data_IF_245237858182
#
_entry.id   IF_245237858182
#
_cell.length_a   1.000
_cell.length_b   1.000
_cell.length_c   1.000
_cell.angle_alpha   90.00
_cell.angle_beta   90.00
_cell.angle_gamma   90.00
#
_symmetry.space_group_name_H-M   'P 1'
#
loop_
_entity.id
_entity.type
_entity.pdbx_description
1 polymer ?
#
# COMPACT_ATOMS: atom_id res chain seq x y z
N UNK A 1 -23.77 -14.73 -22.52
CA UNK A 1 -22.25 -14.91 -23.00
C UNK A 1 -21.60 -15.14 -21.62
N UNK A 2 -20.66 -15.97 -21.18
CA UNK A 2 -20.22 -16.01 -20.12
C UNK A 2 -19.82 -14.92 -19.30
N UNK A 3 -19.88 -14.15 -18.44
CA UNK A 3 -19.20 -13.04 -17.72
C UNK A 3 -17.66 -13.89 -17.62
N UNK A 4 -16.55 -12.77 -17.78
CA UNK A 4 -15.06 -13.08 -18.11
C UNK A 4 -14.57 -13.29 -16.52
N UNK A 5 -13.77 -13.90 -15.84
CA UNK A 5 -12.94 -14.18 -15.09
C UNK A 5 -12.07 -12.68 -15.02
N UNK A 6 -12.88 -12.50 -13.70
CA UNK A 6 -12.20 -11.10 -13.02
C UNK A 6 -11.07 -11.59 -11.81
N UNK A 7 -10.11 -11.65 -11.89
CA UNK A 7 -8.51 -11.63 -11.02
C UNK A 7 -8.36 -10.73 -10.07
N UNK A 8 -8.32 -10.65 -8.78
CA UNK A 8 -7.87 -9.85 -7.72
C UNK A 8 -6.67 -10.26 -7.23
N UNK A 9 -5.49 -9.33 -6.97
CA UNK A 9 -4.51 -9.50 -6.61
C UNK A 9 -4.53 -8.58 -5.22
N UNK A 10 -4.63 -9.67 -3.96
CA UNK A 10 -4.44 -8.99 -2.91
C UNK A 10 -3.22 -9.18 -1.89
N UNK A 11 -3.12 -8.21 -0.96
CA UNK A 11 -1.97 -8.19 -0.41
C UNK A 11 -2.64 -9.20 1.52
N UNK A 12 -2.20 -10.13 1.64
CA UNK A 12 -2.14 -10.71 2.97
C UNK A 12 -1.87 -10.14 3.87
N UNK A 13 -3.61 -10.40 4.93
CA UNK A 13 -3.70 -8.99 6.29
C UNK A 13 -4.53 -8.09 6.23
N UNK A 14 -4.35 -7.90 7.11
CA UNK A 14 -5.46 -6.46 7.57
C UNK A 14 -5.96 -6.30 6.43
N UNK A 15 -5.77 -5.29 5.71
CA UNK A 15 -5.76 -5.08 3.88
C UNK A 15 -6.81 -5.68 3.21
N UNK A 16 -6.25 -6.85 2.95
CA UNK A 16 -7.09 -8.41 2.83
C UNK A 16 -8.31 -8.31 3.57
N UNK A 17 -8.43 -8.32 4.60
CA UNK A 17 -9.86 -8.62 5.61
C UNK A 17 -10.63 -7.64 5.07
N UNK A 18 -10.32 -6.25 4.61
CA UNK A 18 -10.87 -5.40 4.63
C UNK A 18 -11.35 -4.92 3.61
N UNK A 19 -11.04 -5.52 2.28
CA UNK A 19 -11.31 -5.75 1.12
C UNK A 19 -12.63 -6.79 0.81
N UNK A 20 -12.20 -7.61 1.47
CA UNK A 20 -13.03 -9.07 1.44
C UNK A 20 -14.47 -8.50 1.90
N UNK A 21 -14.49 -7.72 3.04
CA UNK A 21 -15.71 -7.07 3.78
C UNK A 21 -16.79 -5.96 2.64
N UNK A 22 -15.61 -5.02 1.69
CA UNK A 22 -15.88 -4.48 0.49
C UNK A 22 -16.91 -5.45 -0.43
N UNK A 23 -16.48 -6.65 -0.90
CA UNK A 23 -16.21 -7.50 -1.64
C UNK A 23 -17.68 -8.14 -1.67
N UNK A 24 -17.62 -8.58 -0.36
CA UNK A 24 -18.89 -9.40 0.30
C UNK A 24 -20.18 -8.81 0.17
N UNK A 25 -20.05 -7.07 0.44
CA UNK A 25 -20.77 -6.25 0.22
C UNK A 25 -21.73 -6.29 -1.33
N UNK A 26 -21.15 -6.40 -2.17
CA UNK A 26 -21.20 -6.71 -3.67
C UNK A 26 -21.19 -8.37 -4.25
N UNK A 27 -21.80 -8.78 -3.20
CA UNK A 27 -22.11 -10.54 -3.57
C UNK A 27 -21.09 -11.24 -3.89
N UNK A 28 -19.77 -11.00 -3.64
CA UNK A 28 -18.41 -11.98 -4.06
C UNK A 28 -18.41 -12.62 -3.02
N UNK A 29 -18.25 -13.80 -3.38
CA UNK A 29 -18.15 -14.73 -2.03
C UNK A 29 -16.40 -14.47 -1.37
N UNK A 30 -16.23 -14.60 -0.28
CA UNK A 30 -14.65 -14.40 0.37
C UNK A 30 -14.42 -15.25 1.10
N UNK A 31 -15.05 -16.35 1.46
CA UNK A 31 -15.06 -17.66 2.25
C UNK A 31 -13.55 -18.25 1.97
N UNK A 32 -13.39 -18.61 1.08
CA UNK A 32 -12.31 -19.04 0.47
C UNK A 32 -11.11 -18.60 0.63
N UNK A 33 -10.92 -17.14 0.30
CA UNK A 33 -9.71 -16.48 0.68
C UNK A 33 -9.75 -15.70 1.90
N UNK A 34 -10.60 -16.20 2.72
CA UNK A 34 -10.73 -15.68 4.41
C UNK A 34 -9.93 -16.97 5.18
N UNK A 35 -10.07 -17.97 4.25
CA UNK A 35 -9.58 -19.12 4.80
C UNK A 35 -8.87 -20.07 3.87
N UNK A 36 -7.65 -20.32 3.64
CA UNK A 36 -7.02 -20.10 2.28
C UNK A 36 -6.82 -21.62 1.95
N UNK A 37 -6.23 -22.10 3.23
CA UNK A 37 -5.50 -23.32 3.73
C UNK A 37 -3.91 -23.14 3.12
N UNK A 38 -3.58 -24.27 2.23
CA UNK A 38 -2.53 -24.43 1.38
C UNK A 38 -2.89 -23.51 0.22
N UNK A 39 -3.87 -23.55 -0.30
CA UNK A 39 -4.45 -22.99 -1.81
C UNK A 39 -3.89 -21.77 -2.06
N UNK A 40 -3.14 -20.80 -3.38
CA UNK A 40 -2.71 -19.71 -3.81
C UNK A 40 -3.68 -19.94 -4.64
N UNK A 41 -4.52 -19.96 -5.51
CA UNK A 41 -5.55 -19.65 -5.98
C UNK A 41 -6.70 -19.63 -5.56
N UNK A 42 -8.07 -19.09 -5.29
CA UNK A 42 -8.88 -19.22 -4.48
C UNK A 42 -10.22 -18.70 -5.58
N UNK A 43 -11.56 -18.90 -5.63
CA UNK A 43 -12.29 -18.74 -6.40
C UNK A 43 -13.61 -18.55 -5.39
N UNK A 44 -14.37 -17.29 -6.30
CA UNK A 44 -15.72 -17.24 -6.00
C UNK A 44 -16.33 -17.96 -7.70
N UNK A 45 -17.24 -19.01 -7.47
CA UNK A 45 -17.23 -19.78 -8.54
C UNK A 45 -18.78 -19.45 -8.91
N UNK A 46 -19.30 -19.05 -9.13
CA UNK A 46 -20.53 -18.17 -9.11
C UNK A 46 -20.86 -16.46 -9.88
N UNK A 47 -19.84 -16.03 -8.91
CA UNK A 47 -19.63 -14.92 -9.77
C UNK A 47 -18.46 -14.34 -10.74
N UNK A 48 -17.75 -15.46 -10.79
CA UNK A 48 -16.33 -15.95 -11.62
C UNK A 48 -15.26 -14.61 -11.45
N UNK A 49 -15.08 -14.90 -10.23
CA UNK A 49 -13.57 -14.08 -9.51
C UNK A 49 -13.08 -15.06 -8.95
N UNK A 50 -11.91 -14.63 -8.75
CA UNK A 50 -10.39 -15.37 -8.59
C UNK A 50 -9.49 -14.57 -8.03
N UNK A 51 -8.96 -15.28 -6.78
CA UNK A 51 -8.24 -14.45 -5.65
C UNK A 51 -7.01 -15.08 -5.87
N UNK A 52 -5.90 -14.64 -5.58
CA UNK A 52 -4.69 -14.54 -5.86
C UNK A 52 -4.01 -13.94 -4.12
N UNK A 53 -3.27 -14.58 -3.11
CA UNK A 53 -2.82 -13.76 -1.94
C UNK A 53 -1.65 -13.43 -1.54
N UNK A 54 -1.01 -12.66 -2.09
CA UNK A 54 0.44 -12.33 -2.42
C UNK A 54 1.07 -11.52 -1.33
N UNK A 55 2.60 -11.26 -1.22
CA UNK A 55 3.18 -9.60 -0.01
C UNK A 55 2.44 -8.60 -1.28
N UNK A 56 2.60 -7.53 0.08
CA UNK A 56 2.35 -6.31 -0.69
C UNK A 56 2.96 -5.78 -1.72
N UNK A 57 3.91 -5.98 -1.32
CA UNK A 57 4.95 -5.62 -2.93
C UNK A 57 5.09 -6.02 -4.23
N UNK A 58 4.28 -7.25 -4.04
CA UNK A 58 4.24 -8.15 -5.47
C UNK A 58 2.60 -8.07 -6.05
N UNK A 59 1.72 -7.48 -5.22
CA UNK A 59 0.16 -6.80 -5.81
C UNK A 59 0.71 -5.95 -7.22
N UNK A 60 1.78 -5.02 -7.19
CA UNK A 60 1.39 -4.05 -8.29
C UNK A 60 2.10 -4.87 -9.28
N UNK A 61 3.04 -5.61 -9.25
CA UNK A 61 3.51 -6.29 -10.28
C UNK A 61 2.45 -7.79 -10.97
N UNK A 62 1.87 -8.30 -10.20
CA UNK A 62 1.14 -8.84 -10.61
C UNK A 62 -0.17 -8.68 -11.58
N UNK A 63 -0.52 -7.06 -10.94
CA UNK A 63 -1.66 -6.00 -11.80
C UNK A 63 -1.24 -6.06 -12.84
N UNK A 64 0.21 -5.56 -12.98
CA UNK A 64 1.15 -4.65 -14.24
C UNK A 64 1.42 -5.97 -15.09
N UNK A 65 1.96 -6.96 -14.59
CA UNK A 65 1.35 -7.55 -15.87
C UNK A 65 0.55 -9.02 -16.26
N UNK A 66 -0.74 -8.17 -15.94
CA UNK A 66 -2.07 -8.74 -16.23
C UNK A 66 -2.20 -10.29 -15.56
N UNK A 67 -1.48 -10.38 -14.93
CA UNK A 67 -2.03 -11.87 -14.01
C UNK A 67 -3.04 -11.53 -12.89
N UNK A 68 -3.04 -10.64 -12.72
CA UNK A 68 -4.42 -9.99 -11.96
C UNK A 68 -4.77 -8.63 -12.50
N UNK A 69 -6.23 -8.79 -12.61
CA UNK A 69 -7.02 -7.92 -13.36
C UNK A 69 -6.70 -6.17 -12.76
N UNK A 70 -6.91 -7.04 -10.88
CA UNK A 70 -6.99 -5.95 -10.09
C UNK A 70 -6.72 -6.02 -9.04
N UNK A 71 -6.21 -5.19 -8.44
CA UNK A 71 -5.62 -5.29 -7.32
C UNK A 71 -5.86 -4.07 -5.93
N UNK A 72 -5.59 -4.70 -4.98
CA UNK A 72 -6.08 -3.66 -3.40
C UNK A 72 -4.45 -3.95 -2.79
N UNK A 73 -3.87 -2.80 -2.51
CA UNK A 73 -2.30 -2.29 -2.31
C UNK A 73 -2.45 -0.70 -1.24
N UNK A 74 -1.63 -0.85 -0.56
CA UNK A 74 -1.37 1.01 -0.14
C UNK A 74 -0.96 1.41 -0.69
N UNK A 75 -1.11 2.88 -1.21
CA UNK A 75 -0.71 3.61 -1.38
C UNK A 75 1.51 4.11 -1.52
N UNK A 76 1.40 4.14 -0.42
CA UNK A 76 2.87 3.28 -0.06
C UNK A 76 3.64 2.34 -1.38
N UNK A 77 3.31 1.73 -1.27
CA UNK A 77 3.64 0.56 -1.87
C UNK A 77 3.03 0.60 -3.38
N UNK A 78 2.46 1.35 -3.83
CA UNK A 78 2.32 1.62 -5.21
C UNK A 78 2.94 3.09 -6.06
N UNK A 79 3.72 3.93 -4.82
CA UNK A 79 4.39 4.85 -5.07
C UNK A 79 5.87 4.03 -5.05
N UNK A 80 6.36 3.71 -4.15
CA UNK A 80 7.96 2.69 -3.96
C UNK A 80 7.44 1.72 -5.28
N UNK A 81 6.34 1.32 -5.85
CA UNK A 81 6.59 0.17 -7.08
C UNK A 81 6.69 1.15 -8.41
N UNK A 82 6.29 2.11 -8.44
CA UNK A 82 6.40 2.87 -9.58
C UNK A 82 6.13 2.80 -10.68
N UNK A 83 4.63 1.96 -10.66
CA UNK A 83 4.71 0.83 -12.55
C UNK A 83 2.81 1.94 -12.35
N UNK A 84 3.08 2.00 -13.94
CA UNK A 84 1.44 2.30 -14.68
C UNK A 84 0.52 1.43 -14.54
N UNK A 85 -0.02 1.49 -13.34
CA UNK A 85 -1.62 1.44 -12.98
C UNK A 85 -2.37 2.37 -13.30
N UNK A 86 -3.55 2.10 -13.14
CA UNK A 86 -4.83 3.06 -13.05
C UNK A 86 -5.18 2.23 -11.53
N UNK A 87 -4.83 3.47 -10.49
CA UNK A 87 -5.50 3.73 -9.61
C UNK A 87 -7.02 4.26 -9.64
N UNK A 88 -7.88 3.73 -9.27
CA UNK A 88 -9.10 3.83 -9.56
C UNK A 88 -9.93 4.20 -8.26
N UNK A 89 -10.14 3.88 -6.86
CA UNK A 89 -10.88 4.32 -5.95
C UNK A 89 -9.47 4.37 -4.94
N UNK A 90 -9.28 5.23 -3.72
CA UNK A 90 -9.29 5.30 -2.13
C UNK A 90 -10.31 4.63 -1.51
N UNK A 91 -10.02 3.04 -1.11
CA UNK A 91 -10.71 2.36 -0.23
C UNK A 91 -11.17 3.14 0.87
N UNK A 92 -10.65 4.09 1.54
CA UNK A 92 -10.90 4.89 2.92
C UNK A 92 -10.39 3.81 3.91
N UNK A 93 -9.84 2.89 3.96
CA UNK A 93 -9.04 2.39 5.20
C UNK A 93 -7.32 2.05 4.63
N UNK A 94 -6.86 1.51 6.15
CA UNK A 94 -5.22 1.32 6.08
C UNK A 94 -5.20 2.95 6.21
N UNK A 95 -5.60 3.87 6.89
CA UNK A 95 -5.04 5.20 7.08
C UNK A 95 -3.79 5.14 7.55
N UNK A 96 -2.73 5.79 6.91
CA UNK A 96 -1.60 6.11 7.65
C UNK A 96 -0.56 7.39 6.55
N UNK A 97 -0.04 7.88 7.52
CA UNK A 97 1.34 9.05 7.01
C UNK A 97 2.47 7.99 6.53
N UNK A 98 2.95 8.46 5.34
CA UNK A 98 4.08 8.41 5.03
C UNK A 98 5.00 9.81 5.26
N UNK A 99 6.25 9.80 6.08
CA UNK A 99 6.98 10.29 6.86
C UNK A 99 8.56 10.13 6.79
N UNK A 100 9.00 11.89 7.42
CA UNK A 100 10.21 11.87 7.64
C UNK A 100 10.47 11.88 9.16
N UNK A 101 11.36 10.73 10.00
CA UNK A 101 11.58 10.59 11.54
C UNK A 101 12.83 10.37 11.87
N UNK A 102 12.64 11.10 13.06
CA UNK A 102 14.53 10.67 13.80
C UNK A 102 13.88 11.64 15.35
N UNK A 103 15.52 12.41 15.85
CA UNK A 103 15.43 12.56 16.91
C UNK A 103 15.14 14.25 17.01
N UNK A 104 14.89 14.74 17.83
CA UNK A 104 13.88 16.51 17.31
C UNK A 104 15.35 17.13 17.64
N UNK A 105 16.16 17.95 17.57
CA UNK A 105 17.28 19.03 18.02
C UNK A 105 18.97 18.61 18.07
N UNK A 106 19.38 19.36 19.05
CA UNK A 106 20.74 18.25 18.75
C UNK A 106 20.91 16.73 19.58
N UNK A 107 19.73 15.93 19.91
CA UNK A 107 19.79 14.67 20.48
C UNK A 107 20.02 13.44 19.55
N UNK A 108 19.87 13.98 17.69
CA UNK A 108 20.78 13.32 16.71
C UNK A 108 21.76 13.93 16.72
N UNK A 109 22.74 13.28 17.51
CA UNK A 109 24.40 13.15 16.76
C UNK A 109 24.63 13.66 15.66
N UNK A 110 24.57 14.93 15.47
CA UNK A 110 25.77 15.50 14.68
C UNK A 110 26.79 14.88 14.81
N UNK A 111 27.09 13.77 14.01
CA UNK A 111 28.21 13.58 13.57
C UNK A 111 27.77 14.41 12.33
N UNK A 112 29.81 15.62 12.32
CA UNK A 112 29.94 15.97 11.05
C UNK A 112 30.18 15.27 10.40
N UNK A 113 28.99 14.65 9.14
CA UNK A 113 29.13 13.46 8.40
C UNK A 113 28.67 13.98 7.04
N UNK A 114 29.88 13.68 6.08
CA UNK A 114 29.64 14.58 5.00
C UNK A 114 28.40 13.73 3.98
N UNK A 115 27.49 12.93 4.75
CA UNK A 115 26.28 12.78 3.98
C UNK A 115 25.60 12.28 4.49
N UNK A 116 24.21 12.97 4.52
CA UNK A 116 22.75 12.53 5.39
C UNK A 116 22.24 11.07 4.70
N UNK A 117 22.13 10.04 5.66
CA UNK A 117 21.65 9.12 5.75
C UNK A 117 20.53 8.82 6.26
N UNK A 118 19.44 8.44 5.02
CA UNK A 118 18.06 7.93 5.37
C UNK A 118 17.94 6.36 5.68
N UNK A 119 17.25 5.69 6.41
CA UNK A 119 16.74 4.31 6.35
C UNK A 119 15.61 4.35 5.83
N UNK A 120 15.09 3.14 5.18
CA UNK A 120 13.46 3.23 4.59
C UNK A 120 13.64 1.82 4.16
N UNK A 121 12.32 1.30 4.21
CA UNK A 121 11.36 0.72 2.99
C UNK A 121 11.30 0.87 1.56
N UNK A 122 11.67 2.34 2.35
CA UNK A 122 11.02 2.89 0.41
C UNK A 122 11.63 3.35 -0.24
N UNK A 123 13.15 3.26 -1.25
CA UNK A 123 14.43 3.50 -1.36
C UNK A 123 13.76 4.55 -2.84
N UNK A 124 12.61 4.33 -3.72
CA UNK A 124 12.68 4.79 -4.86
C UNK A 124 11.85 6.46 -3.79
N UNK A 125 11.14 6.31 -3.22
CA UNK A 125 10.19 6.98 -3.04
C UNK A 125 11.34 8.52 -2.03
N UNK A 126 12.22 7.84 -0.78
CA UNK A 126 13.20 8.17 -0.41
C UNK A 126 14.06 9.01 -1.60
N UNK A 127 14.51 8.21 -2.59
CA UNK A 127 15.19 9.39 -3.88
C UNK A 127 14.50 10.18 -4.45
N UNK A 128 13.47 10.26 -4.68
CA UNK A 128 12.55 10.85 -5.34
C UNK A 128 12.27 11.82 -4.05
N UNK A 129 12.22 12.05 -3.32
CA UNK A 129 11.76 12.66 -2.43
C UNK A 129 12.74 14.05 -2.18
N UNK A 130 14.21 13.36 -1.51
CA UNK A 130 15.23 13.82 -1.82
C UNK A 130 15.79 14.67 -2.78
N UNK A 131 15.45 14.60 -4.32
CA UNK A 131 15.83 14.70 -5.32
C UNK A 131 15.09 15.85 -5.38
N UNK A 132 13.69 16.17 -5.28
CA UNK A 132 12.92 17.16 -5.19
C UNK A 132 13.30 18.04 -4.08
N UNK A 133 14.49 18.06 -3.45
CA UNK A 133 14.66 19.32 -2.34
C UNK A 133 16.00 19.27 -2.91
N UNK A 134 16.83 19.01 -3.74
CA UNK A 134 18.32 18.67 -4.24
C UNK A 134 18.75 18.46 -3.27
N UNK A 135 18.77 17.78 -2.40
CA UNK A 135 19.43 17.09 -1.30
C UNK A 135 19.94 15.72 -2.01
N UNK A 136 21.38 15.03 -1.60
CA UNK A 136 22.45 13.58 -2.04
C UNK A 136 21.91 13.61 -0.28
N UNK A 137 21.37 12.32 -0.96
CA UNK A 137 22.02 11.63 0.01
C UNK A 137 22.11 9.88 0.08
N UNK A 138 22.52 9.18 0.99
CA UNK A 138 23.02 7.85 1.14
C UNK A 138 21.64 7.00 1.88
N UNK A 139 21.22 6.08 1.15
CA UNK A 139 19.83 5.43 1.16
C UNK A 139 20.53 4.15 2.27
N UNK A 140 19.37 3.63 3.35
CA UNK A 140 19.60 2.22 3.92
C UNK A 140 18.32 1.96 3.56
N UNK A 141 18.41 0.52 3.26
CA UNK A 141 17.63 -0.33 2.91
C UNK A 141 17.24 -1.07 3.79
N UNK A 142 16.08 -1.25 4.49
CA UNK A 142 15.97 -2.03 5.48
C UNK A 142 14.22 -2.75 5.43
N UNK A 143 14.19 -3.85 5.18
CA UNK A 143 13.14 -4.42 5.30
C UNK A 143 12.28 -4.44 6.10
N UNK A 144 12.59 -4.25 7.25
CA UNK A 144 11.35 -3.98 8.61
C UNK A 144 12.40 -3.66 9.94
N UNK A 145 11.52 -3.31 11.09
CA UNK A 145 11.92 -2.14 12.16
C UNK A 145 13.19 -0.96 11.73
N UNK A 146 12.83 0.00 10.74
CA UNK A 146 13.45 0.56 10.42
C UNK A 146 13.80 1.90 11.39
N UNK A 147 12.68 2.47 12.41
CA UNK A 147 13.21 3.13 13.68
C UNK A 147 14.35 2.62 14.16
N UNK A 148 14.87 0.70 14.21
CA UNK A 148 17.04 0.71 14.62
C UNK A 148 17.24 1.78 14.20
N UNK A 149 17.37 1.97 12.49
CA UNK A 149 18.18 3.08 12.11
C UNK A 149 18.89 4.06 13.04
N UNK A 150 18.19 5.30 13.35
CA UNK A 150 18.42 6.43 13.88
C UNK A 150 19.04 5.67 15.52
N UNK A 151 18.11 4.55 16.47
CA UNK A 151 18.52 4.12 17.46
C UNK A 151 19.74 3.87 17.23
N UNK A 152 20.63 3.13 16.67
CA UNK A 152 21.70 2.45 16.67
C UNK A 152 23.02 3.21 16.02
N UNK A 153 22.12 4.71 15.38
CA UNK A 153 23.57 5.46 14.40
C UNK A 153 23.73 4.94 13.53
N UNK A 154 22.55 4.04 13.02
CA UNK A 154 23.15 3.25 11.42
C UNK A 154 22.69 4.59 10.33
N UNK A 155 21.36 5.27 10.66
CA UNK A 155 21.17 6.38 9.64
C UNK A 155 20.83 7.53 10.63
N UNK A 156 20.61 8.65 9.78
CA UNK A 156 20.57 10.18 10.65
C UNK A 156 19.10 10.07 10.80
N UNK A 157 18.16 10.15 10.29
CA UNK A 157 16.33 9.63 10.15
C UNK A 157 15.77 8.66 9.53
N UNK A 158 14.54 8.68 9.18
CA UNK A 158 13.83 7.19 8.55
C UNK A 158 12.96 8.01 7.84
N UNK A 159 12.33 7.29 6.46
CA UNK A 159 11.19 7.55 5.62
C UNK A 159 10.60 6.18 6.52
N UNK A 160 9.52 6.10 6.97
CA UNK A 160 8.37 5.21 7.07
C UNK A 160 6.99 5.58 6.62
N UNK A 161 6.03 4.45 6.52
CA UNK A 161 4.49 5.36 7.40
C UNK A 161 4.48 5.29 8.87
N UNK A 162 3.69 6.02 9.16
CA UNK A 162 3.46 6.09 10.44
C UNK A 162 1.89 5.92 10.66
N UNK A 163 0.91 5.22 11.14
CA UNK A 163 -0.33 5.21 11.81
C UNK A 163 -0.21 5.99 12.85
N UNK A 164 -0.14 5.69 14.41
CA UNK A 164 0.00 6.39 15.65
C UNK A 164 0.70 7.17 16.12
N UNK A 165 1.98 6.70 15.44
CA UNK A 165 3.34 6.97 16.03
C UNK A 165 3.59 6.40 17.54
N UNK A 166 3.61 5.81 17.87
CA UNK A 166 3.54 4.84 18.77
C UNK A 166 4.84 3.99 19.04
N UNK A 167 5.36 3.60 17.85
CA UNK A 167 6.49 3.18 17.87
C UNK A 167 7.92 4.10 17.93
N UNK A 168 7.42 5.02 17.14
CA UNK A 168 8.13 6.52 17.24
C UNK A 168 8.72 6.69 18.58
N UNK A 169 7.65 7.32 18.86
CA UNK A 169 7.65 7.60 20.80
C UNK A 169 8.33 6.86 21.88
N UNK A 170 7.88 5.48 21.41
CA UNK A 170 8.72 4.59 22.42
C UNK A 170 10.24 4.39 22.43
N UNK A 171 10.69 4.73 20.96
CA UNK A 171 12.40 4.52 20.88
C UNK A 171 12.74 6.26 20.81
N UNK A 172 12.03 7.49 21.57
CA UNK A 172 12.80 8.63 21.76
C UNK A 172 12.23 9.53 19.99
N UNK A 173 12.40 9.26 18.85
CA UNK A 173 12.21 9.59 17.90
C UNK A 173 10.69 10.43 17.87
N UNK A 174 10.16 11.30 16.87
CA UNK A 174 9.53 12.01 16.69
C UNK A 174 9.24 12.67 15.01
N UNK A 175 7.74 12.40 14.50
CA UNK A 175 7.77 12.68 12.88
C UNK A 175 8.47 14.23 13.02
N UNK A 176 9.66 14.29 11.79
CA UNK A 176 9.52 15.70 11.67
C UNK A 176 9.11 16.74 10.12
N UNK A 177 8.56 15.75 9.50
CA UNK A 177 7.68 15.82 8.09
C UNK A 177 6.97 14.70 7.70
N UNK A 178 6.13 15.32 7.15
CA UNK A 178 5.01 14.52 6.90
C UNK A 178 5.32 15.02 5.16
N UNK A 179 5.01 13.71 4.30
CA UNK A 179 5.80 13.42 2.97
C UNK A 179 3.94 13.47 2.16
N UNK A 180 2.86 12.44 2.60
CA UNK A 180 1.91 12.43 2.44
C UNK A 180 1.03 11.82 3.05
N UNK A 181 -0.46 11.47 2.62
CA UNK A 181 -1.26 10.75 3.20
C UNK A 181 -1.07 9.26 2.59
N UNK A 182 -1.50 8.40 3.32
CA UNK A 182 -1.77 7.23 2.35
C UNK A 182 -2.74 5.82 3.29
N UNK A 183 -3.40 5.62 2.18
CA UNK A 183 -4.45 4.62 2.29
C UNK A 183 -4.71 3.49 1.20
N UNK A 184 -5.14 2.08 1.65
CA UNK A 184 -5.40 1.67 0.38
C UNK A 184 -6.37 1.95 -1.06
N UNK A 185 -5.57 1.33 -1.88
CA UNK A 185 -6.08 1.28 -3.15
C UNK A 185 -6.43 0.44 -3.97
N UNK A 186 -7.83 0.80 -4.68
CA UNK A 186 -8.07 -0.16 -5.92
C UNK A 186 -7.11 -0.01 -7.09
N UNK A 187 -6.12 -0.67 -7.72
CA UNK A 187 -5.57 -0.55 -9.22
C UNK A 187 -6.47 -1.58 -10.10
N UNK A 188 -6.05 -0.92 -11.53
CA UNK A 188 -6.40 -1.46 -12.50
C UNK A 188 -5.48 -1.61 -13.65
N UNK A 189 -5.27 -3.15 -14.40
CA UNK A 189 -4.81 -3.19 -15.12
C UNK A 189 -5.01 -2.44 -16.16
N UNK A 190 -4.22 -1.72 -16.94
CA UNK A 190 -4.65 -0.87 -18.21
C UNK A 190 -4.94 -1.84 -19.88
N UNK A 191 -5.08 -3.09 -19.81
CA UNK A 191 -5.46 -4.18 -20.69
C UNK A 191 -6.44 -4.31 -20.03
N UNK A 192 -6.59 -4.78 -18.76
CA UNK A 192 -8.01 -5.63 -18.27
C UNK A 192 -8.83 -4.61 -18.49
N UNK A 193 -8.49 -3.38 -18.24
CA UNK A 193 -9.55 -2.04 -18.34
C UNK A 193 -10.38 -1.93 -19.75
N UNK A 194 -9.03 -2.17 -20.54
CA UNK A 194 -10.05 -2.51 -21.84
C UNK A 194 -11.03 -3.57 -22.69
N UNK A 195 -10.30 -4.64 -22.53
CA UNK A 195 -10.63 -6.18 -22.54
C UNK A 195 -11.89 -6.52 -21.84
N UNK A 196 -12.27 -6.10 -20.30
CA UNK A 196 -13.15 -6.97 -19.34
C UNK A 196 -13.68 -5.46 -18.73
N UNK A 197 -13.82 -4.22 -19.73
CA UNK A 197 -14.43 -3.20 -19.23
C UNK A 197 -15.33 -3.05 -18.55
N UNK A 198 -16.61 -3.59 -19.00
CA UNK A 198 -18.00 -3.96 -18.57
C UNK A 198 -18.18 -3.97 -16.90
N UNK A 199 -17.60 -5.57 -16.66
CA UNK A 199 -17.42 -6.26 -15.42
C UNK A 199 -16.29 -5.46 -14.33
N UNK A 200 -15.71 -4.87 -14.89
CA UNK A 200 -14.31 -4.24 -14.38
C UNK A 200 -15.27 -2.75 -13.39
N UNK A 201 -15.87 -1.99 -14.55
CA UNK A 201 -16.57 -0.97 -14.01
C UNK A 201 -17.66 -1.03 -13.25
N UNK A 202 -18.52 -2.57 -13.03
CA UNK A 202 -19.52 -2.82 -12.23
C UNK A 202 -18.60 -2.88 -11.34
N UNK A 203 -17.85 -3.62 -10.66
CA UNK A 203 -16.93 -3.51 -9.49
C UNK A 203 -16.70 -2.11 -8.68
N UNK A 204 -16.20 -1.88 -9.83
CA UNK A 204 -15.73 0.05 -9.30
C UNK A 204 -16.67 0.38 -8.98
N UNK A 205 -17.93 0.96 -9.69
CA UNK A 205 -19.21 1.56 -9.35
C UNK A 205 -19.87 1.16 -8.30
N UNK A 206 -19.71 -0.15 -7.82
CA UNK A 206 -20.25 -0.69 -6.42
C UNK A 206 -19.32 -0.61 -5.69
N UNK A 207 -18.32 -0.53 -5.51
CA UNK A 207 -17.44 -0.31 -4.72
C UNK A 207 -17.41 1.23 -4.24
N UNK A 208 -17.81 1.83 -5.35
CA UNK A 208 -17.76 3.79 -4.95
C UNK A 208 -19.14 3.98 -4.28
N UNK A 209 -19.93 3.36 -4.61
CA UNK A 209 -21.35 3.57 -3.86
C UNK A 209 -21.37 3.17 -2.64
N UNK A 210 -20.46 2.27 -2.15
CA UNK A 210 -20.35 1.26 -0.56
C UNK A 210 -19.74 2.34 -0.31
N UNK A 211 -18.79 3.14 -0.54
CA UNK A 211 -17.82 4.01 -0.04
C UNK A 211 -18.38 5.68 0.64
N UNK A 212 -19.46 5.95 -0.73
CA UNK A 212 -19.70 7.32 -0.41
C UNK A 212 -20.88 6.84 1.01
N UNK A 213 -21.51 5.74 1.27
CA UNK A 213 -22.43 5.56 1.97
C UNK A 213 -21.74 5.95 3.33
N UNK A 214 -20.41 5.28 3.23
CA UNK A 214 -19.89 5.02 4.71
C UNK A 214 -19.52 6.59 4.66
N UNK A 215 -19.18 7.23 4.32
CA UNK A 215 -18.52 8.57 4.29
C UNK A 215 -19.87 9.32 4.90
N UNK A 216 -20.84 9.49 4.57
CA UNK A 216 -22.33 10.24 4.44
C UNK A 216 -22.37 9.84 6.32
N UNK A 217 -22.02 8.78 6.43
CA UNK A 217 -22.81 8.06 7.99
C UNK A 217 -21.67 8.37 9.08
N UNK A 218 -20.75 9.13 8.54
CA UNK A 218 -19.45 9.95 9.68
C UNK A 218 -19.41 10.96 10.05
N UNK A 219 -20.37 11.25 9.14
CA UNK A 219 -20.06 13.22 8.91
C UNK A 219 -21.52 13.83 9.92
#
# INVERSE_FOLDING_TARGET
>A
MEQPVITFALAKGRLAEQAFDLLEQLGIDCSEPRNPGRQLVLWDKEQNVRFILVKPSDVPTYVDHGVADLGVVGKDTLLEAGRELYEVLDLGFGKCRLCIAGYHGEQGGSVNRATFRVATKYPNIARSYYDSKGQTIEIIELHGSVELGPVIGLSDVILDIVESGSTLRANGLTVLEDICDVSARLVVNRVAMKTKRERIRQIIDGLGALLAVKQEGQA
#
